data_IF_616168097922
#
_entry.id   IF_616168097922
#
_cell.length_a   1.000
_cell.length_b   1.000
_cell.length_c   1.000
_cell.angle_alpha   90.00
_cell.angle_beta   90.00
_cell.angle_gamma   90.00
#
_symmetry.space_group_name_H-M   'P 1'
#
loop_
_entity.id
_entity.type
_entity.pdbx_description
1 polymer ?
#
# COMPACT_ATOMS: atom_id res chain seq x y z
N UNK A 1 -8.81 -18.26 38.46
CA UNK A 1 -8.19 -18.85 37.29
C UNK A 1 -8.19 -17.75 36.07
N UNK A 2 -7.69 -17.08 36.23
CA UNK A 2 -7.38 -15.83 34.80
C UNK A 2 -6.74 -16.85 34.01
N UNK A 3 -7.45 -17.14 32.79
CA UNK A 3 -6.90 -17.23 31.54
C UNK A 3 -6.09 -16.63 30.74
N UNK A 4 -4.39 -16.81 31.17
CA UNK A 4 -3.74 -16.66 30.39
C UNK A 4 -3.94 -16.01 29.24
N UNK A 5 -4.53 -15.63 28.72
CA UNK A 5 -4.78 -15.19 26.91
C UNK A 5 -3.88 -14.69 26.50
N UNK A 6 -2.73 -15.70 25.91
CA UNK A 6 -1.55 -15.22 25.83
C UNK A 6 -1.98 -14.15 23.86
N UNK A 7 -1.67 -13.38 24.37
CA UNK A 7 -2.26 -12.43 22.83
C UNK A 7 -1.24 -12.55 22.23
N UNK A 8 -1.22 -13.21 21.45
CA UNK A 8 0.29 -13.83 20.23
C UNK A 8 -0.19 -12.61 19.35
N UNK A 9 1.20 -11.75 19.34
CA UNK A 9 0.93 -10.98 18.26
C UNK A 9 1.06 -12.04 16.54
N UNK A 10 0.67 -11.26 15.45
CA UNK A 10 0.08 -12.00 14.06
C UNK A 10 1.55 -12.50 14.20
N UNK A 11 3.04 -11.50 14.04
CA UNK A 11 3.97 -11.70 13.58
C UNK A 11 4.52 -12.75 14.69
N UNK A 12 4.46 -12.87 15.64
CA UNK A 12 4.83 -14.25 16.64
C UNK A 12 4.19 -15.46 15.92
N UNK A 13 2.70 -15.42 15.92
CA UNK A 13 2.19 -16.87 15.27
C UNK A 13 2.89 -17.12 13.99
N UNK A 14 2.74 -16.12 12.91
CA UNK A 14 3.54 -16.59 11.92
C UNK A 14 4.88 -17.36 11.95
N UNK A 15 5.96 -16.44 12.97
CA UNK A 15 6.96 -17.27 13.25
C UNK A 15 6.96 -18.52 13.72
N UNK A 16 6.43 -18.66 14.97
CA UNK A 16 5.86 -19.72 15.68
C UNK A 16 5.83 -21.09 14.17
N UNK A 17 4.62 -20.87 13.87
CA UNK A 17 4.17 -21.57 12.71
C UNK A 17 5.62 -21.81 11.80
N UNK A 18 6.33 -21.41 11.12
CA UNK A 18 7.16 -21.03 10.11
C UNK A 18 8.41 -21.98 11.16
N UNK A 19 9.02 -21.69 12.20
CA UNK A 19 9.45 -22.30 13.49
C UNK A 19 9.21 -23.99 13.61
N UNK A 20 7.75 -24.06 14.20
CA UNK A 20 7.62 -25.77 13.64
C UNK A 20 7.71 -26.21 13.01
N UNK A 21 7.15 -25.66 11.65
CA UNK A 21 6.92 -26.17 10.78
C UNK A 21 8.26 -27.06 10.67
N UNK A 22 9.17 -25.71 10.07
CA UNK A 22 10.71 -26.30 9.54
C UNK A 22 11.31 -27.64 10.47
N UNK A 23 11.70 -27.21 12.01
CA UNK A 23 11.50 -28.31 13.01
C UNK A 23 11.28 -29.83 12.81
N UNK A 24 9.87 -29.76 12.60
CA UNK A 24 9.18 -31.20 12.26
C UNK A 24 9.46 -31.86 11.00
N UNK A 25 9.89 -31.24 10.06
CA UNK A 25 10.44 -31.66 8.51
C UNK A 25 11.94 -32.29 9.23
N UNK A 26 12.55 -31.07 9.43
CA UNK A 26 13.89 -32.01 10.37
C UNK A 26 14.31 -32.64 10.93
N UNK A 27 13.39 -32.99 12.09
CA UNK A 27 13.53 -34.22 13.08
C UNK A 27 12.84 -35.13 11.77
N UNK A 28 11.83 -35.41 11.15
CA UNK A 28 11.41 -36.29 10.39
C UNK A 28 12.22 -36.98 9.44
N UNK A 29 13.06 -36.32 8.31
CA UNK A 29 14.01 -36.13 7.56
C UNK A 29 15.30 -37.23 8.28
N UNK A 30 15.30 -36.83 9.70
CA UNK A 30 16.68 -37.28 10.47
C UNK A 30 16.14 -38.66 10.89
N UNK A 31 14.69 -38.88 11.29
CA UNK A 31 14.05 -40.01 11.80
C UNK A 31 14.36 -41.09 10.77
N UNK A 32 13.72 -40.75 9.74
CA UNK A 32 13.26 -41.66 8.19
C UNK A 32 14.56 -42.23 8.04
N UNK A 33 16.12 -41.17 8.12
CA UNK A 33 17.21 -42.04 7.62
C UNK A 33 17.96 -42.90 8.90
N UNK A 34 17.56 -42.46 9.76
CA UNK A 34 18.18 -43.30 11.01
C UNK A 34 17.40 -44.34 11.19
N UNK A 35 16.08 -44.44 11.30
CA UNK A 35 15.08 -45.68 11.65
C UNK A 35 14.71 -46.72 10.43
N UNK A 36 15.02 -46.25 9.55
CA UNK A 36 14.59 -47.06 8.20
C UNK A 36 15.95 -48.15 7.92
N UNK A 37 16.87 -47.58 8.22
CA UNK A 37 18.15 -49.01 7.81
C UNK A 37 18.37 -49.80 8.97
N UNK A 38 17.39 -49.80 10.03
CA UNK A 38 17.45 -50.92 10.85
C UNK A 38 16.90 -52.01 10.20
N UNK A 39 17.38 -53.45 10.96
CA UNK A 39 17.31 -54.56 10.58
C UNK A 39 15.59 -55.15 10.98
N UNK A 40 14.52 -54.32 11.41
CA UNK A 40 13.35 -54.36 11.79
C UNK A 40 12.44 -55.17 11.10
N UNK A 41 11.65 -55.76 11.57
CA UNK A 41 10.04 -56.56 10.81
C UNK A 41 9.54 -55.74 9.85
N UNK A 42 9.35 -56.19 8.87
CA UNK A 42 8.32 -55.16 7.62
C UNK A 42 7.29 -54.63 7.82
N UNK A 43 6.24 -54.80 8.67
CA UNK A 43 5.37 -54.13 8.94
C UNK A 43 5.58 -52.78 9.91
N UNK A 44 6.96 -53.03 10.65
CA UNK A 44 7.31 -51.85 11.48
C UNK A 44 7.74 -50.50 11.05
N UNK A 45 8.52 -51.36 9.53
CA UNK A 45 9.00 -50.18 9.05
C UNK A 45 7.65 -49.36 8.08
N UNK A 46 7.09 -50.01 7.40
CA UNK A 46 5.52 -49.64 6.73
C UNK A 46 4.81 -48.51 8.01
N UNK A 47 5.09 -48.73 9.43
CA UNK A 47 3.69 -48.48 9.87
C UNK A 47 5.01 -46.66 10.26
N UNK A 48 6.24 -47.01 10.27
CA UNK A 48 7.20 -45.65 10.75
C UNK A 48 7.11 -45.03 9.58
N UNK A 49 7.14 -45.49 8.71
CA UNK A 49 7.33 -44.54 7.48
C UNK A 49 5.89 -43.71 6.97
N UNK A 50 4.63 -44.49 7.12
CA UNK A 50 3.81 -43.96 7.37
C UNK A 50 3.42 -42.61 8.43
N UNK A 51 3.62 -42.45 9.61
CA UNK A 51 3.98 -42.21 10.91
C UNK A 51 4.51 -41.26 10.56
N UNK A 52 5.80 -41.09 9.31
CA UNK A 52 6.96 -39.86 9.48
C UNK A 52 6.92 -39.17 8.21
N UNK A 53 5.22 -40.28 6.71
CA UNK A 53 5.09 -39.18 6.28
C UNK A 53 4.15 -38.60 6.34
N UNK A 54 3.12 -38.87 7.44
CA UNK A 54 2.21 -37.72 7.93
C UNK A 54 2.61 -36.56 8.78
N UNK A 55 3.56 -37.15 9.61
CA UNK A 55 4.42 -35.98 9.93
C UNK A 55 4.97 -34.99 8.92
N UNK A 56 5.68 -35.50 7.97
CA UNK A 56 5.86 -34.42 7.02
C UNK A 56 5.10 -33.83 6.68
N UNK A 57 3.69 -34.32 6.13
CA UNK A 57 2.50 -33.43 5.65
C UNK A 57 2.14 -32.24 6.30
N UNK A 58 2.14 -32.67 7.86
CA UNK A 58 1.54 -31.30 9.14
C UNK A 58 2.55 -30.48 8.96
N UNK A 59 4.19 -30.64 8.46
CA UNK A 59 5.02 -29.87 8.56
C UNK A 59 4.76 -28.83 7.29
N UNK A 60 4.79 -29.62 6.14
CA UNK A 60 4.24 -28.30 5.30
C UNK A 60 2.73 -27.74 5.41
N UNK A 61 1.93 -28.51 6.22
CA UNK A 61 1.07 -27.43 6.09
C UNK A 61 1.05 -26.45 7.13
N UNK A 62 2.22 -26.64 7.96
CA UNK A 62 2.61 -25.39 9.20
C UNK A 62 3.30 -24.72 8.37
N UNK A 63 3.90 -24.88 7.75
CA UNK A 63 4.85 -24.09 6.60
C UNK A 63 3.99 -23.05 5.60
N UNK A 64 2.74 -23.83 5.17
CA UNK A 64 1.62 -23.33 4.21
C UNK A 64 0.79 -22.16 4.94
N UNK A 65 0.42 -22.57 6.25
CA UNK A 65 0.05 -21.76 6.71
C UNK A 65 0.50 -20.34 7.90
N UNK A 66 1.95 -20.77 7.86
CA UNK A 66 2.72 -19.62 8.30
C UNK A 66 2.78 -18.53 6.80
N UNK A 67 2.47 -19.01 5.76
CA UNK A 67 3.20 -18.27 4.51
C UNK A 67 1.91 -18.01 3.93
N UNK A 68 0.31 -18.12 4.26
CA UNK A 68 -0.88 -17.49 4.26
C UNK A 68 -0.91 -16.48 5.39
N UNK A 69 -0.59 -16.68 6.32
CA UNK A 69 -0.65 -15.88 7.46
C UNK A 69 0.41 -14.48 7.37
N UNK A 70 1.94 -14.58 6.79
CA UNK A 70 2.78 -13.98 6.97
C UNK A 70 2.45 -12.54 5.52
N UNK A 71 1.56 -13.35 4.39
CA UNK A 71 1.04 -12.15 3.24
C UNK A 71 0.10 -10.93 3.70
N UNK A 72 -0.67 -11.38 5.12
CA UNK A 72 -1.76 -10.85 5.63
C UNK A 72 -1.49 -10.19 7.13
N UNK A 73 -0.11 -10.23 7.22
CA UNK A 73 0.34 -10.26 8.91
C UNK A 73 0.25 -7.97 9.01
N UNK A 74 0.97 -7.88 7.78
CA UNK A 74 0.81 -5.89 7.89
C UNK A 74 -0.23 -5.79 6.92
N UNK A 75 -1.12 -4.47 7.29
CA UNK A 75 -1.78 -4.06 6.56
C UNK A 75 -1.19 -3.36 5.12
N UNK A 76 -1.56 -2.98 4.24
CA UNK A 76 -1.02 -2.63 3.18
C UNK A 76 -2.05 -1.46 3.13
N UNK A 77 -1.33 0.19 3.14
CA UNK A 77 -3.18 0.86 2.88
C UNK A 77 -3.56 0.98 1.70
N UNK A 78 -2.66 0.60 0.31
CA UNK A 78 -4.06 0.26 -0.94
C UNK A 78 -4.86 -0.60 -1.10
N UNK A 79 -4.00 -1.66 -0.65
CA UNK A 79 -4.57 -3.32 -1.27
C UNK A 79 -5.34 -4.00 0.09
N UNK A 80 -4.81 -3.51 1.62
CA UNK A 80 -5.95 -4.27 2.60
C UNK A 80 -6.94 -3.94 2.10
N UNK A 81 -8.21 -5.07 2.88
CA UNK A 81 -9.60 -5.12 2.24
C UNK A 81 -10.13 -5.47 3.64
N UNK A 82 -10.96 -4.67 3.84
CA UNK A 82 -11.67 -4.37 5.54
C UNK A 82 -12.43 -5.48 5.58
N UNK A 83 -13.15 -5.82 4.28
CA UNK A 83 -14.34 -7.24 4.17
C UNK A 83 -13.41 -8.49 4.68
N UNK A 84 -12.80 -9.10 3.76
CA UNK A 84 -11.78 -9.98 3.85
C UNK A 84 -11.02 -9.98 4.79
N UNK A 85 -10.82 -8.93 5.48
CA UNK A 85 -9.26 -8.29 6.31
C UNK A 85 -7.74 -9.12 5.77
N UNK A 86 -8.19 -8.90 4.47
CA UNK A 86 -6.54 -9.56 3.94
C UNK A 86 -5.99 -8.36 2.87
N UNK A 87 -4.84 -8.19 2.54
CA UNK A 87 -4.34 -7.53 1.00
C UNK A 87 -4.93 -8.18 -0.19
N UNK A 88 -5.45 -7.46 -1.03
CA UNK A 88 -5.63 -7.85 -2.35
C UNK A 88 -4.17 -8.13 -3.08
N UNK A 89 -3.97 -8.94 -3.91
CA UNK A 89 -2.72 -9.21 -5.06
C UNK A 89 -2.78 -7.88 -5.82
N UNK A 90 -1.72 -7.70 -5.72
CA UNK A 90 -0.77 -6.53 -6.59
C UNK A 90 -1.82 -6.21 -8.14
N UNK A 91 -1.54 -7.21 -8.74
CA UNK A 91 -2.24 -7.06 -9.99
C UNK A 91 -3.98 -6.82 -10.09
N UNK A 92 -4.72 -6.52 -8.87
CA UNK A 92 -6.06 -6.56 -8.78
C UNK A 92 -5.96 -5.20 -8.15
N UNK A 93 -5.07 -4.03 -8.17
CA UNK A 93 -4.71 -3.02 -7.03
C UNK A 93 -5.38 -2.09 -8.75
N UNK A 94 -6.25 -1.21 -8.46
CA UNK A 94 -7.00 -0.02 -9.50
C UNK A 94 -6.78 1.07 -8.99
N UNK A 95 -6.61 1.99 -9.73
CA UNK A 95 -6.93 3.41 -10.00
C UNK A 95 -7.99 3.80 -9.08
N UNK A 96 -8.91 3.22 -9.39
CA UNK A 96 -10.37 3.81 -8.42
C UNK A 96 -10.04 3.56 -6.92
N UNK A 97 -9.06 2.04 -6.85
CA UNK A 97 -9.23 1.85 -5.49
C UNK A 97 -8.04 3.17 -4.50
N UNK A 98 -6.95 3.42 -5.46
CA UNK A 98 -5.76 4.60 -4.95
C UNK A 98 -6.56 5.25 -4.86
N UNK A 99 -7.46 6.19 -5.47
CA UNK A 99 -8.03 7.31 -5.46
C UNK A 99 -8.95 7.40 -4.52
N UNK A 100 -9.56 6.50 -4.13
CA UNK A 100 -10.29 6.58 -2.90
C UNK A 100 -9.54 6.06 -1.49
N UNK A 101 -8.66 5.53 -1.17
CA UNK A 101 -7.69 5.46 -0.20
C UNK A 101 -7.02 7.19 -0.20
N UNK A 102 -6.66 7.76 -1.05
CA UNK A 102 -6.00 8.89 -0.94
C UNK A 102 -6.80 9.93 -0.40
N UNK A 103 -8.57 9.74 -1.06
CA UNK A 103 -9.41 10.70 -0.82
C UNK A 103 -9.66 10.49 1.04
N UNK A 104 -9.71 8.84 1.45
CA UNK A 104 -9.75 9.22 2.47
C UNK A 104 -8.53 9.43 3.62
N UNK A 105 -7.29 9.53 2.84
CA UNK A 105 -5.57 9.82 3.90
C UNK A 105 -6.29 11.64 3.78
N UNK A 106 -6.79 12.03 2.85
CA UNK A 106 -6.35 13.50 2.92
C UNK A 106 -7.94 14.19 3.42
N UNK A 107 -8.82 13.62 3.32
CA UNK A 107 -10.02 13.51 4.31
C UNK A 107 -9.75 13.55 6.15
N UNK A 108 -8.54 12.41 6.66
CA UNK A 108 -8.26 12.24 8.00
C UNK A 108 -6.96 13.56 8.36
N UNK A 109 -6.38 13.41 7.29
CA UNK A 109 -5.06 14.72 7.53
C UNK A 109 -5.56 16.18 7.75
N UNK A 110 -7.12 16.60 6.69
CA UNK A 110 -7.56 17.56 7.17
C UNK A 110 -8.43 17.55 8.20
N UNK A 111 -9.25 16.64 8.68
CA UNK A 111 -10.46 16.89 9.70
C UNK A 111 -11.46 17.21 9.20
N UNK A 112 -11.69 16.99 7.89
CA UNK A 112 -12.93 17.90 7.42
C UNK A 112 -13.36 16.38 6.61
N UNK A 113 -14.78 16.27 6.20
CA UNK A 113 -15.63 15.54 5.44
C UNK A 113 -15.09 16.21 4.07
N UNK A 114 -15.56 17.40 3.80
CA UNK A 114 -15.31 18.21 2.54
C UNK A 114 -13.69 18.81 2.66
N UNK A 115 -13.04 18.20 2.39
CA UNK A 115 -11.23 18.48 2.41
C UNK A 115 -10.87 19.40 1.32
N UNK A 116 -11.49 19.34 0.79
CA UNK A 116 -11.09 19.40 -0.81
C UNK A 116 -10.91 21.39 -1.36
N UNK A 117 -11.86 22.78 -0.34
CA UNK A 117 -11.34 23.33 -0.39
C UNK A 117 -10.02 23.84 0.63
N UNK A 118 -9.93 23.07 1.32
CA UNK A 118 -8.63 23.19 2.72
C UNK A 118 -7.39 22.97 2.06
N UNK A 119 -7.43 21.33 1.19
CA UNK A 119 -5.88 21.50 0.48
C UNK A 119 -4.82 22.50 0.14
N UNK A 120 -6.26 23.66 -0.37
CA UNK A 120 -5.56 24.30 -1.31
C UNK A 120 -4.85 25.60 -0.25
N UNK A 121 -5.41 25.68 1.11
CA UNK A 121 -5.14 27.19 1.97
C UNK A 121 -3.72 26.56 2.52
N UNK A 122 -3.43 25.17 2.46
CA UNK A 122 -1.55 25.17 3.52
C UNK A 122 -0.87 23.83 2.55
N UNK A 123 0.59 23.77 2.97
CA UNK A 123 1.15 23.22 2.17
C UNK A 123 1.43 21.61 3.47
N UNK A 124 0.94 20.17 2.42
CA UNK A 124 0.49 18.87 3.91
C UNK A 124 1.31 18.06 3.43
N UNK A 125 2.43 18.45 2.23
CA UNK A 125 3.24 17.26 1.91
C UNK A 125 4.39 17.02 3.23
N UNK A 126 4.38 18.40 3.87
CA UNK A 126 5.29 17.75 5.00
C UNK A 126 4.81 17.26 6.36
N UNK A 127 3.25 16.94 6.13
CA UNK A 127 2.31 15.96 7.35
C UNK A 127 2.68 14.20 6.95
N UNK A 128 3.34 14.42 5.57
CA UNK A 128 3.56 13.07 5.25
C UNK A 128 4.28 11.74 5.49
N UNK A 129 5.29 12.38 6.39
CA UNK A 129 6.41 12.32 7.10
C UNK A 129 5.79 11.05 7.97
N UNK A 130 4.44 11.25 8.78
CA UNK A 130 4.16 10.46 9.86
C UNK A 130 3.86 9.22 9.43
N UNK A 131 3.05 8.59 8.22
CA UNK A 131 2.72 7.59 8.39
C UNK A 131 4.01 6.29 7.71
N UNK A 132 4.56 7.12 7.00
CA UNK A 132 5.25 5.45 5.59
C UNK A 132 6.69 6.53 5.82
N UNK A 133 7.21 7.02 7.31
CA UNK A 133 8.64 7.57 7.17
C UNK A 133 9.52 8.77 6.08
N UNK A 134 10.31 8.74 6.74
CA UNK A 134 11.38 10.06 6.10
C UNK A 134 11.28 10.56 4.46
N UNK A 135 11.15 8.99 3.47
CA UNK A 135 10.71 9.00 2.42
C UNK A 135 9.69 9.98 1.58
N UNK A 136 8.49 10.22 2.47
CA UNK A 136 7.47 11.18 2.17
C UNK A 136 6.92 10.32 1.00
N UNK A 137 6.82 9.03 1.04
CA UNK A 137 6.43 8.14 -0.50
C UNK A 137 4.84 8.80 -0.94
N UNK A 138 4.37 9.44 0.17
CA UNK A 138 2.56 9.29 0.01
C UNK A 138 2.64 11.21 -0.50
N UNK A 139 3.72 11.45 -1.04
CA UNK A 139 3.37 13.38 -1.46
C UNK A 139 3.32 13.51 -2.51
N UNK A 140 3.96 12.52 -3.30
CA UNK A 140 3.64 12.83 -4.52
C UNK A 140 1.86 12.43 -5.29
N UNK A 141 1.83 11.01 -4.25
CA UNK A 141 0.22 11.16 -4.45
C UNK A 141 -0.64 12.27 -3.85
N UNK A 142 -0.03 12.59 -2.92
CA UNK A 142 -1.35 13.85 -2.52
C UNK A 142 -1.08 14.95 -3.80
N UNK A 143 0.47 15.14 -4.26
CA UNK A 143 -0.03 16.45 -5.04
C UNK A 143 -0.89 15.68 -6.42
N UNK A 144 -0.38 14.53 -6.90
CA UNK A 144 -1.48 14.38 -8.11
C UNK A 144 -3.07 13.59 -7.31
N UNK A 145 -3.34 13.95 -6.44
CA UNK A 145 -4.47 13.61 -5.62
C UNK A 145 -5.34 15.12 -5.84
N UNK A 146 -4.89 15.94 -5.12
CA UNK A 146 -5.30 17.53 -5.41
C UNK A 146 -5.18 17.88 -6.61
N UNK A 147 -4.55 17.94 -7.62
CA UNK A 147 -4.57 18.06 -8.78
C UNK A 147 -5.77 17.49 -9.81
N UNK A 148 -6.06 15.85 -9.30
CA UNK A 148 -6.94 15.05 -9.93
C UNK A 148 -8.65 15.56 -9.42
N UNK A 149 -8.76 15.68 -8.01
CA UNK A 149 -9.70 15.79 -7.40
C UNK A 149 -9.96 17.51 -7.59
N UNK A 150 -9.42 18.51 -8.09
CA UNK A 150 -9.78 19.73 -9.02
C UNK A 150 -10.10 19.39 -10.24
N UNK A 151 -9.49 18.37 -10.93
CA UNK A 151 -9.92 18.14 -12.39
C UNK A 151 -11.53 17.34 -12.51
N UNK A 152 -11.83 17.02 -10.86
CA UNK A 152 -13.18 16.36 -11.11
C UNK A 152 -14.27 16.94 -10.37
N UNK A 153 -14.25 18.55 -9.68
CA UNK A 153 -14.88 19.20 -9.39
C UNK A 153 -15.66 20.03 -10.52
N UNK A 154 -16.86 19.97 -10.67
CA UNK A 154 -17.51 21.43 -11.54
C UNK A 154 -17.88 22.83 -10.53
N UNK A 155 -16.91 22.86 -9.55
CA UNK A 155 -17.48 23.96 -8.32
C UNK A 155 -16.03 25.00 -9.36
N UNK A 156 -16.95 26.07 -9.37
CA UNK A 156 -15.94 27.62 -9.69
C UNK A 156 -15.24 27.92 -8.45
N UNK A 157 -15.54 27.56 -7.30
CA UNK A 157 -15.13 28.18 -5.90
C UNK A 157 -13.82 27.26 -5.58
N UNK A 158 -13.58 25.88 -5.85
CA UNK A 158 -12.16 25.18 -5.79
C UNK A 158 -11.29 25.87 -6.75
N UNK A 159 -11.95 26.13 -7.97
CA UNK A 159 -10.89 26.86 -8.71
C UNK A 159 -10.03 28.16 -9.26
N UNK A 160 -11.06 28.73 -8.12
CA UNK A 160 -10.39 30.23 -7.14
C UNK A 160 -9.72 30.22 -6.15
N UNK A 161 -9.70 29.01 -5.26
CA UNK A 161 -8.73 28.73 -3.68
C UNK A 161 -7.40 28.67 -4.63
N UNK A 162 -7.75 27.28 -6.28
CA UNK A 162 -6.32 27.23 -6.54
C UNK A 162 -5.72 28.31 -7.29
N UNK A 163 -6.07 29.65 -7.72
CA UNK A 163 -5.52 30.68 -8.41
C UNK A 163 -5.24 31.43 -7.46
N UNK A 164 -5.58 31.32 -6.36
CA UNK A 164 -5.54 32.54 -5.21
C UNK A 164 -4.54 31.70 -3.93
N UNK A 165 -4.15 30.26 -4.13
CA UNK A 165 -3.02 29.62 -3.59
C UNK A 165 -1.78 30.29 -3.50
N UNK A 166 -1.05 30.37 -2.32
CA UNK A 166 0.09 30.53 -2.27
C UNK A 166 1.30 29.99 -3.54
N UNK A 167 1.97 30.63 -4.86
CA UNK A 167 2.63 29.72 -5.43
C UNK A 167 3.71 29.08 -4.84
N UNK A 168 4.03 28.98 -3.98
CA UNK A 168 5.04 28.20 -3.16
C UNK A 168 4.19 26.48 -2.92
N UNK A 169 3.19 26.50 -3.01
CA UNK A 169 2.57 25.35 -2.72
C UNK A 169 2.32 24.98 -4.19
N UNK A 170 2.37 25.48 -5.61
CA UNK A 170 2.21 24.98 -6.65
C UNK A 170 3.77 24.78 -6.61
N UNK A 171 4.48 25.26 -6.58
CA UNK A 171 5.69 24.65 -6.63
C UNK A 171 6.20 23.38 -6.12
N UNK A 172 5.71 23.59 -4.77
CA UNK A 172 5.70 21.87 -3.98
C UNK A 172 4.91 21.00 -4.67
N UNK A 173 3.88 21.55 -5.49
CA UNK A 173 3.31 20.27 -6.00
C UNK A 173 4.16 19.93 -6.81
N UNK A 174 4.71 20.30 -8.16
CA UNK A 174 5.52 20.61 -8.84
C UNK A 174 6.38 19.45 -8.74
N UNK A 175 7.31 19.80 -7.44
CA UNK A 175 8.75 18.92 -7.35
C UNK A 175 8.25 17.77 -6.79
N UNK A 176 6.90 17.83 -5.56
CA UNK A 176 6.53 15.95 -5.67
C UNK A 176 6.14 15.23 -7.04
N UNK A 177 5.54 15.96 -7.86
CA UNK A 177 5.56 15.13 -9.15
C UNK A 177 6.60 14.91 -9.68
N UNK A 178 7.72 15.68 -9.98
CA UNK A 178 9.36 15.59 -10.53
C UNK A 178 9.76 14.78 -9.87
N UNK A 179 9.72 14.14 -8.35
CA UNK A 179 10.14 13.05 -7.53
C UNK A 179 9.31 11.40 -8.48
N UNK A 180 8.39 11.81 -8.64
CA UNK A 180 7.48 10.58 -9.31
C UNK A 180 7.78 10.64 -10.34
N UNK A 181 8.80 10.82 -10.98
CA UNK A 181 9.65 10.68 -12.35
C UNK A 181 8.60 11.61 -12.97
N UNK A 182 7.92 12.79 -13.01
CA UNK A 182 7.04 13.30 -14.03
C UNK A 182 8.31 14.58 -14.47
N UNK A 183 7.97 15.16 -15.94
CA UNK A 183 8.29 15.90 -16.65
C UNK A 183 7.41 17.43 -17.29
N UNK A 184 6.19 16.60 -17.62
CA UNK A 184 6.03 17.44 -18.70
C UNK A 184 4.64 18.51 -17.73
N UNK A 185 4.28 17.55 -16.82
CA UNK A 185 3.16 18.18 -16.01
C UNK A 185 3.02 19.20 -15.01
N UNK A 186 5.06 18.71 -14.13
CA UNK A 186 5.33 19.87 -13.69
C UNK A 186 5.45 21.27 -14.32
N UNK A 187 6.12 21.53 -15.44
CA UNK A 187 6.54 22.56 -16.26
C UNK A 187 5.32 23.19 -16.96
N UNK A 188 4.41 22.33 -17.50
CA UNK A 188 3.07 23.33 -17.84
C UNK A 188 2.22 23.72 -16.65
N UNK A 189 2.32 22.90 -15.32
CA UNK A 189 1.53 23.73 -13.98
C UNK A 189 2.09 25.13 -13.86
N UNK A 190 3.59 24.91 -13.83
CA UNK A 190 4.33 25.84 -13.42
C UNK A 190 4.18 27.20 -14.73
N UNK A 191 4.23 26.93 -15.90
CA UNK A 191 4.57 28.00 -16.94
C UNK A 191 2.82 28.49 -16.49
N UNK A 192 1.85 27.83 -16.72
CA UNK A 192 0.11 28.27 -16.60
C UNK A 192 0.11 28.87 -15.46
N UNK A 193 0.36 28.92 -14.36
CA UNK A 193 -0.12 29.58 -12.93
C UNK A 193 1.24 30.64 -12.82
N UNK A 194 2.20 30.64 -13.72
CA UNK A 194 2.95 32.08 -13.66
C UNK A 194 2.56 33.03 -14.51
N UNK A 195 2.30 32.52 -15.62
CA UNK A 195 1.35 33.49 -16.55
C UNK A 195 0.08 34.15 -16.04
N UNK A 196 -0.55 33.56 -14.89
CA UNK A 196 -1.84 33.43 -14.28
C UNK A 196 -2.32 34.84 -13.35
N UNK A 197 -2.07 36.09 -14.21
CA UNK A 197 -2.83 37.05 -14.25
C UNK A 197 -4.45 36.96 -14.45
N UNK A 198 -4.88 35.87 -14.14
CA UNK A 198 -6.32 36.15 -14.08
C UNK A 198 -7.12 35.55 -15.47
N UNK A 199 -6.32 35.25 -16.76
CA UNK A 199 -6.82 35.65 -18.11
C UNK A 199 -6.73 33.58 -18.03
N UNK A 200 -5.95 32.88 -18.24
CA UNK A 200 -5.32 31.66 -18.41
C UNK A 200 -6.37 30.57 -17.30
N UNK A 201 -7.08 30.62 -16.87
CA UNK A 201 -7.78 29.49 -15.54
C UNK A 201 -8.18 28.42 -16.17
N UNK A 202 -9.24 28.71 -17.29
CA UNK A 202 -9.59 28.11 -18.42
C UNK A 202 -8.48 27.24 -18.96
N UNK A 203 -7.75 27.14 -19.18
CA UNK A 203 -6.33 26.80 -19.71
C UNK A 203 -5.58 25.83 -19.00
N UNK A 204 -6.00 25.64 -18.08
CA UNK A 204 -5.34 25.24 -16.86
C UNK A 204 -6.74 24.21 -16.26
N UNK A 205 -8.02 24.31 -16.31
CA UNK A 205 -8.95 23.74 -16.38
C UNK A 205 -8.87 22.74 -17.20
N UNK A 206 -8.83 22.76 -18.56
CA UNK A 206 -9.04 22.41 -19.79
C UNK A 206 -8.11 21.57 -19.87
N UNK A 207 -6.60 21.69 -19.43
CA UNK A 207 -5.31 20.34 -19.19
C UNK A 207 -5.63 20.36 -18.01
N UNK A 208 -5.62 20.50 -16.81
CA UNK A 208 -6.14 18.96 -16.10
C UNK A 208 -7.56 18.21 -16.25
N UNK A 209 -8.97 18.68 -16.76
CA UNK A 209 -9.46 18.02 -16.86
C UNK A 209 -9.48 17.30 -18.19
N UNK A 210 -8.57 17.43 -19.47
CA UNK A 210 -7.85 16.81 -20.39
C UNK A 210 -7.32 15.37 -19.88
N UNK A 211 -6.46 15.84 -18.70
CA UNK A 211 -5.47 14.71 -18.34
C UNK A 211 -5.96 13.68 -16.76
N UNK A 212 -7.28 14.35 -16.61
CA UNK A 212 -7.45 13.18 -15.49
C UNK A 212 -7.38 11.98 -15.40
N UNK A 213 -7.42 11.42 -16.50
CA UNK A 213 -7.07 10.17 -16.75
C UNK A 213 -5.94 9.58 -17.05
N UNK A 214 -5.06 10.35 -17.08
CA UNK A 214 -3.45 10.28 -16.99
C UNK A 214 -3.52 10.30 -15.66
N UNK A 215 -3.68 11.46 -14.56
CA UNK A 215 -3.13 11.36 -13.49
C UNK A 215 -3.84 10.38 -11.98
N UNK A 216 -4.72 9.54 -12.57
CA UNK A 216 -5.68 8.68 -12.32
C UNK A 216 -4.46 7.26 -12.47
N UNK A 217 -3.78 7.42 -13.69
CA UNK A 217 -3.37 6.05 -14.17
C UNK A 217 -1.71 6.41 -13.54
N UNK A 218 -1.47 7.34 -13.55
CA UNK A 218 0.15 7.74 -12.66
C UNK A 218 0.05 7.59 -10.95
N UNK A 219 -0.84 8.06 -10.86
CA UNK A 219 -0.98 7.55 -9.33
C UNK A 219 -1.35 5.78 -8.87
N UNK A 220 -1.69 5.36 -10.14
CA UNK A 220 -1.72 3.61 -9.42
C UNK A 220 -0.25 3.08 -10.27
N UNK A 221 0.11 3.37 -10.60
CA UNK A 221 1.62 3.28 -11.63
C UNK A 221 2.63 3.55 -10.78
N UNK A 222 2.65 4.70 -9.51
CA UNK A 222 3.47 5.16 -8.57
C UNK A 222 3.11 3.79 -7.61
N UNK A 223 1.91 4.13 -6.80
CA UNK A 223 1.67 2.81 -5.95
C UNK A 223 2.14 1.66 -6.45
N UNK A 224 1.94 0.82 -7.99
CA UNK A 224 2.64 -0.43 -7.78
C UNK A 224 4.23 -0.03 -7.73
N UNK A 225 4.84 1.03 -7.99
CA UNK A 225 6.40 0.96 -8.35
C UNK A 225 6.72 0.64 -6.96
N UNK A 226 6.16 1.56 -6.17
CA UNK A 226 6.64 1.60 -4.22
C UNK A 226 5.62 0.67 -3.56
N UNK A 227 5.01 -0.23 -3.79
CA UNK A 227 4.34 -1.25 -3.14
C UNK A 227 4.94 -1.32 -2.10
N UNK A 228 6.30 -1.77 -1.75
CA UNK A 228 6.54 -2.49 -0.79
C UNK A 228 6.95 -1.17 0.53
N UNK A 229 6.53 0.22 0.16
CA UNK A 229 6.94 1.44 1.37
C UNK A 229 5.19 1.68 1.88
N UNK A 230 4.32 1.08 1.22
CA UNK A 230 3.00 1.30 1.91
C UNK A 230 2.33 0.11 3.22
N UNK A 231 3.30 -0.64 3.07
CA UNK A 231 2.97 -1.62 4.65
C UNK A 231 3.47 -0.87 5.95
#
# INVERSE_FOLDING_TARGET
>A
MEKLKLKLNKKQLVLALFIAGAVLILFDIIMLAVVVPQGRPGFFKIMLALIFGLMTLLGVWLLLAAYVHSHDADSHFFRYDEETRRNIPTKELTGERVIRRMSLYLRNMVGKDDYLPEVWERNYFRETDKEFGENRVLAPLVAYKMLYDLASVDQDDCWKLFVQADASLIYDISDELRRAGEQRMPQALEEVYSDAEGKYIENIKDFLVGNKRYMKRRMLEYALKNDGAFY
#
